data_IF_364259701161
#
_entry.id   IF_364259701161
#
_cell.length_a   1.000
_cell.length_b   1.000
_cell.length_c   1.000
_cell.angle_alpha   90.00
_cell.angle_beta   90.00
_cell.angle_gamma   90.00
#
_symmetry.space_group_name_H-M   'P 1'
#
loop_
_entity.id
_entity.type
_entity.pdbx_description
1 polymer ?
#
# COMPACT_ATOMS: atom_id res chain seq x y z
N UNK A 1 9.84 -12.71 -5.64
CA UNK A 1 9.25 -12.19 -4.63
C UNK A 1 8.76 -13.08 -3.28
N UNK A 2 8.96 -12.55 -2.17
CA UNK A 2 8.24 -13.44 -0.73
C UNK A 2 7.40 -12.38 0.19
N UNK A 3 6.40 -13.38 0.37
CA UNK A 3 5.96 -12.72 1.50
C UNK A 3 6.41 -12.60 3.06
N UNK A 4 6.02 -11.19 3.31
CA UNK A 4 6.05 -10.80 4.43
C UNK A 4 5.24 -10.28 5.63
N UNK A 5 5.20 -10.82 6.55
CA UNK A 5 4.15 -10.30 7.54
C UNK A 5 3.89 -8.98 7.80
N UNK A 6 5.37 -8.41 7.74
CA UNK A 6 5.60 -7.03 8.64
C UNK A 6 5.21 -5.85 7.67
N UNK A 7 5.08 -6.44 6.18
CA UNK A 7 4.95 -5.67 5.00
C UNK A 7 3.45 -5.89 4.49
N UNK A 8 2.94 -6.64 4.89
CA UNK A 8 1.45 -6.85 5.12
C UNK A 8 0.85 -5.65 6.10
N UNK A 9 1.55 -5.85 6.99
CA UNK A 9 1.12 -4.97 8.30
C UNK A 9 1.15 -3.59 7.98
N UNK A 10 2.30 -3.16 7.41
CA UNK A 10 2.17 -1.94 6.80
C UNK A 10 1.66 -1.28 5.42
N UNK A 11 0.92 -1.96 4.65
CA UNK A 11 0.30 -1.90 3.99
C UNK A 11 -1.14 -1.83 4.60
N UNK A 12 -1.99 -2.79 5.29
CA UNK A 12 -2.72 -2.38 5.92
C UNK A 12 -2.78 -0.74 6.84
N UNK A 13 -1.72 -0.46 8.09
CA UNK A 13 -1.62 0.96 8.00
C UNK A 13 -1.92 1.78 6.90
N UNK A 14 -0.91 2.06 5.82
CA UNK A 14 -1.58 2.80 4.70
C UNK A 14 -2.79 2.43 4.12
N UNK A 15 -3.80 1.20 4.66
CA UNK A 15 -4.74 1.26 3.63
C UNK A 15 -6.20 1.95 4.82
N UNK A 16 -5.83 1.19 5.63
CA UNK A 16 -6.77 2.20 6.70
C UNK A 16 -6.82 3.63 6.45
N UNK A 17 -5.34 4.14 6.38
CA UNK A 17 -5.10 5.49 5.99
C UNK A 17 -6.01 6.24 5.18
N UNK A 18 -5.95 5.65 3.89
CA UNK A 18 -6.40 6.14 2.75
C UNK A 18 -7.92 5.96 3.02
N UNK A 19 -8.82 4.97 3.35
CA UNK A 19 -9.91 4.62 3.55
C UNK A 19 -10.46 5.57 4.82
N UNK A 20 -9.72 5.91 5.92
CA UNK A 20 -10.39 7.21 6.58
C UNK A 20 -10.47 8.25 5.68
N UNK A 21 -9.42 8.74 5.10
CA UNK A 21 -9.60 9.90 4.05
C UNK A 21 -10.52 10.02 3.30
N UNK A 22 -11.05 9.08 2.34
CA UNK A 22 -11.79 8.54 1.90
C UNK A 22 -13.57 9.03 2.47
N UNK A 23 -13.34 8.42 3.60
CA UNK A 23 -14.63 8.72 4.54
C UNK A 23 -14.28 10.14 5.02
N UNK A 24 -14.05 10.90 5.21
CA UNK A 24 -13.64 12.34 5.10
C UNK A 24 -13.59 12.26 7.01
N UNK A 25 -13.37 11.05 7.70
CA UNK A 25 -12.75 11.12 9.07
C UNK A 25 -11.87 11.40 9.36
N UNK A 26 -10.40 11.05 8.41
CA UNK A 26 -8.98 11.60 8.96
C UNK A 26 -8.97 13.09 9.36
N UNK A 27 -8.22 13.53 10.11
CA UNK A 27 -7.46 14.87 10.48
C UNK A 27 -6.22 15.55 9.61
N UNK A 28 -5.63 14.15 8.86
CA UNK A 28 -4.62 14.09 8.55
C UNK A 28 -4.46 13.51 7.01
N UNK A 29 -3.60 14.32 6.06
CA UNK A 29 -3.19 13.51 4.73
C UNK A 29 -2.87 12.10 4.66
N UNK A 30 -3.26 11.51 4.04
CA UNK A 30 -2.88 9.62 3.53
C UNK A 30 -1.68 9.69 3.82
N UNK A 31 -1.38 8.29 4.55
CA UNK A 31 -0.08 7.84 5.07
C UNK A 31 1.31 7.00 3.94
N UNK A 32 0.46 7.85 2.35
CA UNK A 32 0.90 7.15 1.25
C UNK A 32 2.00 8.76 0.59
N UNK A 33 1.64 9.99 1.22
CA UNK A 33 3.08 10.76 1.01
C UNK A 33 4.07 10.81 1.61
N UNK A 34 4.87 10.75 0.24
CA UNK A 34 6.28 10.67 0.69
C UNK A 34 6.79 11.32 2.00
N UNK A 35 8.24 10.47 2.38
CA UNK A 35 8.48 9.34 2.28
C UNK A 35 8.25 8.30 2.90
N UNK A 36 7.03 7.27 1.99
CA UNK A 36 7.12 6.11 2.95
C UNK A 36 6.72 5.01 1.88
N UNK A 37 7.16 3.48 1.64
CA UNK A 37 6.79 3.21 3.43
C UNK A 37 8.21 2.96 4.26
N UNK A 38 9.20 3.06 3.79
CA UNK A 38 10.12 2.80 4.51
C UNK A 38 10.44 3.65 5.93
N UNK A 39 9.72 4.54 6.62
CA UNK A 39 9.66 4.97 8.01
C UNK A 39 8.84 3.83 8.82
N UNK A 40 7.43 3.50 8.13
CA UNK A 40 6.50 2.95 8.39
C UNK A 40 7.54 1.52 8.98
N UNK A 41 8.01 0.94 7.73
CA UNK A 41 8.75 -0.53 7.84
C UNK A 41 9.47 -0.56 9.06
N UNK A 42 10.60 0.55 9.49
CA UNK A 42 11.02 1.25 10.21
C UNK A 42 10.76 0.74 11.66
N UNK A 43 9.69 1.52 12.04
CA UNK A 43 9.00 1.11 13.35
C UNK A 43 8.22 0.18 12.97
N UNK A 44 8.01 -0.64 12.54
CA UNK A 44 7.53 -2.70 12.56
C UNK A 44 8.76 -3.24 12.94
N UNK A 45 9.93 -2.58 12.32
CA UNK A 45 11.14 -3.33 12.89
C UNK A 45 11.66 -4.01 11.17
N UNK A 46 11.17 -3.57 10.50
CA UNK A 46 11.65 -4.60 9.31
C UNK A 46 13.42 -4.11 8.51
N UNK A 47 13.84 -5.23 8.52
CA UNK A 47 15.35 -4.75 7.95
C UNK A 47 15.95 -3.92 6.60
N UNK A 48 14.42 -3.58 5.89
CA UNK A 48 14.62 -3.27 4.13
C UNK A 48 15.44 -1.94 4.31
N UNK A 49 16.30 -1.92 3.62
CA UNK A 49 16.89 -0.73 3.12
C UNK A 49 16.39 0.36 1.70
N UNK A 50 15.63 -0.51 1.50
CA UNK A 50 14.45 0.40 0.20
C UNK A 50 12.96 -0.28 0.00
N UNK A 51 11.97 0.55 -0.17
CA UNK A 51 10.75 0.20 0.04
C UNK A 51 9.64 1.07 -1.00
N UNK A 52 8.81 0.75 -1.80
CA UNK A 52 7.66 1.43 -2.43
C UNK A 52 6.71 0.62 -1.85
N UNK A 53 5.66 2.00 -2.07
CA UNK A 53 4.71 1.11 -2.48
C UNK A 53 3.67 1.39 -3.40
N UNK A 54 1.93 0.60 -3.73
CA UNK A 54 1.31 0.70 -5.07
C UNK A 54 0.01 0.58 -4.66
N UNK A 55 -0.75 1.23 -4.68
CA UNK A 55 -2.43 1.47 -4.34
C UNK A 55 -3.06 1.93 -5.81
N UNK A 56 -4.54 1.50 -5.55
CA UNK A 56 -5.76 1.33 -6.36
C UNK A 56 -7.06 1.12 -5.47
N UNK A 57 -7.89 2.84 -6.08
CA UNK A 57 -8.84 2.65 -5.17
C UNK A 57 -10.47 2.46 -6.38
N UNK A 58 -11.21 1.72 -6.46
CA UNK A 58 -12.14 1.79 -7.34
C UNK A 58 -13.81 1.08 -6.82
N UNK A 59 -14.51 1.57 -7.13
CA UNK A 59 -16.16 1.49 -7.06
C UNK A 59 -16.66 -0.01 -7.45
N UNK A 60 -15.45 -0.34 -8.86
CA UNK A 60 -15.85 -1.43 -9.81
C UNK A 60 -14.57 -2.58 -9.29
N UNK A 61 -15.10 -3.63 -8.77
CA UNK A 61 -14.22 -4.90 -8.49
C UNK A 61 -13.07 -5.17 -9.82
N UNK A 62 -11.97 -5.16 -9.00
CA UNK A 62 -11.08 -5.80 -9.77
C UNK A 62 -10.19 -4.08 -10.74
N UNK A 63 -11.20 -3.38 -10.50
CA UNK A 63 -10.72 -2.23 -11.10
C UNK A 63 -9.34 -1.37 -10.16
N UNK A 64 -9.53 -1.23 -8.87
CA UNK A 64 -8.72 -1.10 -7.91
C UNK A 64 -7.29 -1.52 -8.34
N UNK A 65 -6.89 -3.25 -8.35
CA UNK A 65 -6.11 -3.70 -9.40
C UNK A 65 -5.55 -3.73 -10.01
N UNK A 66 -6.25 -2.94 -11.05
CA UNK A 66 -5.39 -2.09 -12.54
C UNK A 66 -4.98 -1.24 -12.02
N UNK A 67 -5.29 0.08 -11.12
CA UNK A 67 -4.86 1.26 -10.87
C UNK A 67 -3.59 0.93 -10.34
N UNK A 68 -3.21 -0.35 -9.13
CA UNK A 68 -2.39 -0.30 -8.80
C UNK A 68 -1.13 -0.13 -9.23
N UNK A 69 -1.96 -1.52 -10.42
CA UNK A 69 -0.43 -2.27 -11.50
C UNK A 69 0.29 -0.66 -12.43
N UNK A 70 -1.15 0.18 -12.68
CA UNK A 70 -0.66 1.15 -13.57
C UNK A 70 0.34 2.04 -12.91
N UNK A 71 0.07 2.38 -11.35
CA UNK A 71 1.10 2.66 -10.33
C UNK A 71 2.54 2.26 -10.24
N UNK A 72 2.36 1.00 -10.28
CA UNK A 72 3.75 0.11 -10.56
C UNK A 72 4.43 -0.15 -11.60
N UNK A 73 3.83 0.70 -12.92
CA UNK A 73 4.40 0.18 -14.01
C UNK A 73 5.81 0.41 -13.93
N UNK A 74 6.46 1.38 -14.11
CA UNK A 74 7.90 1.60 -13.75
C UNK A 74 8.58 0.50 -12.33
N UNK A 75 8.34 0.47 -11.73
CA UNK A 75 8.61 -0.11 -10.32
C UNK A 75 8.45 -1.82 -10.11
N UNK A 76 7.26 -2.17 -10.63
CA UNK A 76 7.27 -3.99 -10.69
C UNK A 76 8.51 -4.44 -11.49
N UNK A 77 8.74 -3.91 -12.69
CA UNK A 77 10.70 -4.60 -13.85
C UNK A 77 11.20 -4.56 -12.47
N UNK A 78 11.25 -4.11 -11.09
CA UNK A 78 12.56 -3.65 -10.72
C UNK A 78 12.93 -5.16 -9.98
N UNK A 79 13.86 -5.98 -10.13
CA UNK A 79 14.05 -7.22 -9.08
C UNK A 79 15.08 -6.96 -8.22
N UNK A 80 15.09 -5.59 -7.46
CA UNK A 80 15.93 -5.30 -6.15
C UNK A 80 14.62 -5.37 -5.39
N UNK A 81 13.17 -5.63 -5.60
CA UNK A 81 12.08 -5.43 -4.43
C UNK A 81 12.02 -7.43 -4.48
N UNK A 82 12.27 -7.72 -3.27
CA UNK A 82 12.14 -8.74 -3.13
C UNK A 82 11.48 -10.04 -1.94
N UNK A 83 10.87 -8.88 -1.47
CA UNK A 83 9.70 -8.68 -0.59
C UNK A 83 8.26 -8.35 -0.51
N UNK A 84 7.07 -8.85 -0.37
CA UNK A 84 5.78 -8.03 -0.72
C UNK A 84 4.98 -8.24 0.71
N UNK A 85 4.21 -7.23 0.43
CA UNK A 85 2.69 -7.76 1.73
C UNK A 85 1.76 -6.64 1.06
N UNK A 86 0.36 -7.24 1.09
CA UNK A 86 -0.35 -6.41 0.43
C UNK A 86 -1.47 -6.21 1.57
N UNK A 87 -2.49 -5.09 1.10
CA UNK A 87 -3.59 -5.04 2.04
C UNK A 87 -5.01 -4.48 0.76
N UNK A 88 -6.23 -5.21 1.27
CA UNK A 88 -7.38 -4.88 1.17
C UNK A 88 -8.63 -4.74 1.75
N UNK A 89 -9.38 -3.25 1.21
CA UNK A 89 -10.60 -2.69 2.17
C UNK A 89 -11.97 -2.52 1.35
N UNK A 90 -12.68 -2.87 1.76
CA UNK A 90 -13.65 -2.76 1.01
C UNK A 90 -14.57 -1.97 1.80
N UNK A 91 -14.97 -0.26 1.51
CA UNK A 91 -15.50 0.44 2.34
C UNK A 91 -16.84 0.87 1.88
N UNK A 92 -17.78 0.18 2.91
CA UNK A 92 -19.51 -0.06 2.85
C UNK A 92 -20.03 1.62 2.45
N UNK A 93 -19.46 2.39 3.26
CA UNK A 93 -19.78 3.92 3.18
C UNK A 93 -19.65 4.52 1.69
N UNK A 94 -18.30 4.05 1.55
CA UNK A 94 -18.21 4.63 -0.46
C UNK A 94 -18.76 3.84 -1.48
N UNK A 95 -18.39 2.49 -1.18
CA UNK A 95 -18.60 1.74 -2.19
C UNK A 95 -17.51 1.48 -2.79
N UNK A 96 -16.21 1.92 -1.99
CA UNK A 96 -14.67 1.64 -2.99
C UNK A 96 -14.46 0.30 -1.94
N UNK A 97 -13.83 -0.48 -3.11
CA UNK A 97 -12.30 -1.44 -3.20
C UNK A 97 -10.75 -0.94 -3.15
N UNK A 98 -10.01 -0.79 -1.65
CA UNK A 98 -8.64 0.09 -2.14
C UNK A 98 -7.94 -1.51 -1.86
N UNK A 99 -6.97 -1.16 -2.61
CA UNK A 99 -5.91 -2.54 -2.56
C UNK A 99 -4.79 -1.41 -2.40
N UNK A 100 -3.70 -2.42 -1.74
CA UNK A 100 -2.19 -1.53 -1.07
C UNK A 100 -1.28 -2.58 -1.31
N UNK A 101 -0.47 -2.21 -1.91
CA UNK A 101 0.58 -3.50 -2.18
C UNK A 101 2.35 -2.23 -1.64
N UNK A 102 2.65 -3.23 -0.38
CA UNK A 102 4.25 -2.80 0.04
C UNK A 102 5.20 -3.62 -0.80
N UNK A 103 6.09 -2.84 -1.32
CA UNK A 103 7.30 -3.80 -2.13
C UNK A 103 8.68 -3.53 -1.05
N UNK A 104 9.35 -4.51 -0.65
CA UNK A 104 10.75 -4.24 -0.48
C UNK A 104 12.14 -4.79 -0.72
N UNK A 105 13.26 -4.51 -0.28
CA UNK A 105 14.34 -4.95 -0.73
C UNK A 105 15.42 -4.34 0.68
N UNK A 106 16.87 -5.27 0.12
CA UNK A 106 18.23 -4.89 0.58
C UNK A 106 18.58 -3.04 0.32
#
# INVERSE_FOLDING_TARGET
MRYDPTLERAAGIVNSSTESYFDMTSAVIPADTAPQPLPILKDLGSPAGRATLLQGASATPGMDIKGAIVQGYATIPDCSYTDFGTSTIYSESTGYSMVVAVLAGP
#
